data_IF_771551704840
#
_entry.id   IF_771551704840
#
_cell.length_a   1.000
_cell.length_b   1.000
_cell.length_c   1.000
_cell.angle_alpha   90.00
_cell.angle_beta   90.00
_cell.angle_gamma   90.00
#
_symmetry.space_group_name_H-M   'P 1'
#
loop_
_entity.id
_entity.type
_entity.pdbx_description
1 polymer ?
#
# COMPACT_ATOMS: atom_id res chain seq x y z
N UNK A 1 -46.57 12.67 -47.40
CA UNK A 1 -45.91 14.35 -46.99
C UNK A 1 -46.65 14.55 -45.56
N UNK A 2 -45.16 14.58 -44.55
CA UNK A 2 -45.59 14.74 -43.17
C UNK A 2 -44.73 15.97 -42.63
N UNK A 3 -45.55 17.01 -42.15
CA UNK A 3 -44.26 18.39 -41.49
C UNK A 3 -44.24 18.01 -39.89
N UNK A 4 -43.03 17.71 -39.62
CA UNK A 4 -42.83 17.08 -38.25
C UNK A 4 -42.39 18.80 -37.57
N UNK A 5 -43.04 19.45 -36.82
CA UNK A 5 -42.80 21.09 -35.85
C UNK A 5 -42.28 20.04 -34.99
N UNK A 6 -41.00 20.67 -34.53
CA UNK A 6 -39.62 20.38 -33.75
C UNK A 6 -40.57 21.79 -32.90
N UNK A 7 -40.69 21.29 -31.34
CA UNK A 7 -40.52 22.20 -30.55
C UNK A 7 -39.64 22.22 -29.52
N UNK A 8 -39.38 23.82 -29.32
CA UNK A 8 -37.79 24.13 -28.93
C UNK A 8 -38.51 24.15 -27.75
N UNK A 9 -37.69 23.18 -26.10
CA UNK A 9 -37.84 23.40 -24.93
C UNK A 9 -36.81 24.56 -24.66
N UNK A 10 -36.87 26.00 -24.19
CA UNK A 10 -36.23 26.97 -23.46
C UNK A 10 -36.46 26.15 -22.39
N UNK A 11 -34.73 25.94 -21.83
CA UNK A 11 -34.73 25.45 -20.31
C UNK A 11 -34.43 27.29 -19.70
N UNK A 12 -35.48 28.02 -19.17
CA UNK A 12 -34.83 29.13 -18.68
C UNK A 12 -33.74 28.20 -16.96
N UNK A 13 -33.12 29.08 -17.55
CA UNK A 13 -31.84 28.29 -16.12
C UNK A 13 -31.93 29.53 -15.13
N UNK A 14 -31.57 29.17 -13.67
CA UNK A 14 -31.82 29.63 -12.35
C UNK A 14 -31.85 31.21 -12.63
N UNK A 15 -32.57 32.18 -12.28
CA UNK A 15 -32.33 33.38 -12.03
C UNK A 15 -31.25 33.85 -11.87
N UNK A 16 -29.93 34.92 -12.24
CA UNK A 16 -28.94 35.34 -12.04
C UNK A 16 -28.99 35.81 -10.73
N UNK A 17 -28.31 35.29 -9.76
CA UNK A 17 -28.37 36.39 -8.49
C UNK A 17 -28.38 37.63 -8.58
N UNK A 18 -29.02 38.67 -7.76
CA UNK A 18 -29.51 39.81 -7.62
C UNK A 18 -28.36 40.45 -6.87
N UNK A 19 -27.97 41.46 -6.67
CA UNK A 19 -27.11 42.60 -6.26
C UNK A 19 -26.52 42.02 -5.08
N UNK A 20 -27.95 42.05 -4.04
CA UNK A 20 -28.17 41.78 -2.59
C UNK A 20 -27.71 40.53 -2.23
N UNK A 21 -28.02 39.39 -2.95
CA UNK A 21 -27.31 37.76 -3.04
C UNK A 21 -25.86 37.52 -3.44
N UNK A 22 -25.78 38.54 -4.62
CA UNK A 22 -23.63 38.80 -4.35
C UNK A 22 -23.04 39.26 -3.30
N UNK A 23 -23.90 40.31 -2.73
CA UNK A 23 -23.20 41.07 -1.47
C UNK A 23 -23.26 40.06 -0.12
N UNK A 24 -24.08 39.04 -0.24
CA UNK A 24 -24.46 38.37 1.39
C UNK A 24 -23.34 36.89 0.86
N UNK A 25 -23.08 36.51 -0.32
CA UNK A 25 -22.61 35.47 -1.14
C UNK A 25 -20.81 36.49 -0.17
N UNK A 26 -20.57 37.50 -0.77
CA UNK A 26 -19.24 37.81 -0.78
C UNK A 26 -18.52 38.24 0.61
N UNK A 27 -19.97 38.68 1.51
CA UNK A 27 -19.81 39.05 2.98
C UNK A 27 -19.82 37.18 4.11
N UNK A 28 -19.82 36.49 3.46
CA UNK A 28 -19.78 35.13 3.96
C UNK A 28 -18.38 34.35 3.29
N UNK A 29 -17.91 34.62 2.58
CA UNK A 29 -16.74 33.92 1.87
C UNK A 29 -15.58 35.11 2.61
N UNK A 30 -15.91 36.60 2.37
CA UNK A 30 -14.86 36.96 3.72
C UNK A 30 -14.87 36.97 4.83
N UNK A 31 -16.31 36.76 5.49
CA UNK A 31 -16.14 36.19 7.00
C UNK A 31 -15.67 34.96 7.51
N UNK A 32 -15.38 33.85 6.46
CA UNK A 32 -14.82 32.85 6.49
C UNK A 32 -13.48 32.70 6.61
N UNK A 33 -12.85 33.94 6.04
CA UNK A 33 -11.80 34.17 5.62
C UNK A 33 -11.17 35.18 6.72
N UNK A 34 -11.46 35.98 7.19
CA UNK A 34 -11.12 36.85 8.56
C UNK A 34 -10.40 35.84 10.09
N UNK A 35 -10.54 35.15 10.41
CA UNK A 35 -9.45 34.42 11.26
C UNK A 35 -8.61 34.01 11.18
N UNK A 36 -7.35 34.67 10.39
CA UNK A 36 -5.76 34.61 10.63
C UNK A 36 -5.40 34.57 11.76
N UNK A 37 -4.82 32.96 12.24
CA UNK A 37 -4.41 33.25 13.10
C UNK A 37 -2.90 32.62 13.12
N UNK A 38 -2.21 32.85 13.98
CA UNK A 38 -0.61 33.24 14.11
C UNK A 38 0.05 32.70 15.09
N UNK A 39 0.99 31.24 14.91
CA UNK A 39 1.31 30.29 15.23
C UNK A 39 2.88 31.02 15.29
N UNK A 40 3.19 31.73 16.66
CA UNK A 40 4.28 32.73 16.87
C UNK A 40 5.19 31.74 17.37
N UNK A 41 5.18 30.97 18.02
CA UNK A 41 6.50 29.66 18.03
C UNK A 41 7.00 28.77 16.80
N UNK A 42 5.61 28.51 16.33
CA UNK A 42 6.14 27.56 14.62
C UNK A 42 6.45 28.34 13.59
N UNK A 43 6.45 30.23 13.54
CA UNK A 43 6.08 30.81 12.93
C UNK A 43 5.30 30.97 11.41
N UNK A 44 4.10 29.94 11.87
CA UNK A 44 2.76 29.81 10.51
C UNK A 44 2.19 30.85 11.15
N UNK A 45 1.30 31.33 9.86
CA UNK A 45 0.43 32.33 9.22
C UNK A 45 -0.84 31.67 8.39
N UNK A 46 -1.93 31.21 9.12
CA UNK A 46 -3.35 30.92 8.09
C UNK A 46 -4.54 31.33 9.06
N UNK A 47 -5.22 30.75 7.86
CA UNK A 47 -6.65 31.03 8.67
C UNK A 47 -6.66 29.67 10.02
N UNK A 48 -7.92 29.44 10.57
CA UNK A 48 -7.80 28.53 11.43
C UNK A 48 -7.64 27.29 10.96
N UNK A 49 -8.61 26.84 9.71
CA UNK A 49 -8.97 25.55 9.09
C UNK A 49 -7.73 25.09 8.70
N UNK A 50 -6.70 25.77 8.09
CA UNK A 50 -5.12 25.58 7.50
C UNK A 50 -4.33 25.32 8.74
N UNK A 51 -4.18 26.25 9.50
CA UNK A 51 -3.60 25.71 11.22
C UNK A 51 -3.67 24.46 11.63
N UNK A 52 -5.51 24.27 11.59
CA UNK A 52 -5.57 22.96 12.37
C UNK A 52 -5.40 21.45 11.61
N UNK A 53 -5.00 21.78 9.91
CA UNK A 53 -4.85 21.25 9.15
C UNK A 53 -3.04 20.95 9.27
N UNK A 54 -2.50 21.68 9.72
CA UNK A 54 -0.93 22.08 10.04
C UNK A 54 -0.45 21.39 11.15
N UNK A 55 -1.07 21.47 12.44
CA UNK A 55 -1.63 20.74 13.63
C UNK A 55 -1.47 19.32 13.17
N UNK A 56 -2.37 19.18 12.68
CA UNK A 56 -2.45 17.36 12.39
C UNK A 56 -1.76 16.80 11.57
N UNK A 57 -1.10 17.58 10.58
CA UNK A 57 0.05 17.15 10.29
C UNK A 57 1.33 16.65 11.33
N UNK A 58 1.48 17.84 12.13
CA UNK A 58 2.39 17.36 12.37
C UNK A 58 2.38 16.84 14.07
N UNK A 59 0.87 16.75 14.29
CA UNK A 59 1.11 15.53 15.17
C UNK A 59 1.40 14.02 14.57
N UNK A 60 0.29 13.84 13.45
CA UNK A 60 0.91 12.38 12.00
C UNK A 60 2.05 12.28 12.38
N UNK A 61 3.01 13.47 11.60
CA UNK A 61 4.61 13.17 11.48
C UNK A 61 5.33 12.59 13.21
N UNK A 62 5.13 13.13 14.21
CA UNK A 62 5.27 12.65 15.37
C UNK A 62 5.11 11.46 15.43
N UNK A 63 3.54 10.90 15.42
CA UNK A 63 3.47 9.76 15.72
C UNK A 63 4.14 9.01 14.59
N UNK A 64 4.31 8.91 13.23
CA UNK A 64 5.20 8.40 12.41
C UNK A 64 6.34 7.99 13.17
N UNK A 65 7.05 9.32 13.79
CA UNK A 65 8.58 9.02 14.28
C UNK A 65 8.44 8.43 15.32
N UNK A 66 7.52 8.77 16.44
CA UNK A 66 7.31 7.47 17.62
C UNK A 66 7.85 6.22 16.70
N UNK A 67 6.59 5.90 16.28
CA UNK A 67 6.62 4.46 15.75
C UNK A 67 7.52 3.52 14.91
N UNK A 68 8.34 4.82 14.05
CA UNK A 68 9.36 4.56 13.36
C UNK A 68 10.60 4.68 14.47
N UNK A 69 10.53 4.73 15.56
CA UNK A 69 11.64 4.36 16.50
C UNK A 69 11.75 3.56 17.42
N UNK A 70 10.92 3.28 18.08
CA UNK A 70 10.18 2.17 18.99
C UNK A 70 9.57 0.96 18.47
N UNK A 71 8.62 1.06 17.23
CA UNK A 71 8.71 -0.64 16.50
C UNK A 71 9.40 -1.03 15.59
N UNK A 72 9.80 -0.19 15.21
CA UNK A 72 11.26 -0.99 13.79
C UNK A 72 12.29 -1.10 14.73
N UNK A 73 13.31 -1.04 15.86
CA UNK A 73 13.85 -1.95 16.28
C UNK A 73 13.63 -3.81 16.40
N UNK A 74 12.21 -3.34 16.71
CA UNK A 74 11.60 -4.82 17.64
C UNK A 74 11.19 -5.64 16.04
N UNK A 75 10.41 -5.07 15.09
CA UNK A 75 10.29 -5.34 13.55
C UNK A 75 11.30 -6.05 13.32
N UNK A 76 12.53 -5.24 13.12
CA UNK A 76 13.83 -5.12 12.37
C UNK A 76 14.44 -7.01 13.17
N UNK A 77 14.54 -6.96 14.18
CA UNK A 77 15.39 -7.65 14.88
C UNK A 77 14.06 -9.23 14.81
N UNK A 78 13.02 -9.22 14.56
CA UNK A 78 11.84 -10.28 14.27
C UNK A 78 12.26 -10.83 12.88
N UNK A 79 12.13 -9.76 12.07
CA UNK A 79 12.27 -10.08 10.41
C UNK A 79 13.67 -10.47 10.06
N UNK A 80 14.51 -10.12 10.90
CA UNK A 80 16.29 -10.25 10.53
C UNK A 80 16.46 -12.39 11.27
N UNK A 81 15.24 -12.30 12.89
CA UNK A 81 15.45 -13.78 12.71
C UNK A 81 14.36 -14.56 11.29
N UNK A 82 13.05 -14.06 11.08
CA UNK A 82 12.45 -14.76 10.50
C UNK A 82 13.46 -14.74 8.41
N UNK A 83 14.36 -13.96 8.37
CA UNK A 83 15.27 -13.83 7.41
C UNK A 83 16.65 -15.52 7.62
N UNK A 84 16.99 -15.23 8.73
CA UNK A 84 17.82 -16.47 9.06
C UNK A 84 17.42 -18.16 9.35
N UNK A 85 15.65 -18.31 9.69
CA UNK A 85 15.07 -18.89 9.38
C UNK A 85 14.97 -19.49 8.03
N UNK A 86 14.74 -18.57 7.01
CA UNK A 86 14.36 -18.98 5.97
C UNK A 86 15.57 -19.27 5.21
N UNK A 87 16.56 -18.47 5.03
CA UNK A 87 18.25 -18.95 4.90
C UNK A 87 18.70 -20.43 4.99
N UNK A 88 18.25 -20.50 6.55
CA UNK A 88 18.58 -21.98 6.95
C UNK A 88 17.81 -23.37 6.38
N UNK A 89 17.03 -23.24 5.65
CA UNK A 89 15.90 -24.11 5.73
C UNK A 89 15.43 -24.98 6.84
N UNK A 90 15.40 -24.17 7.91
CA UNK A 90 14.83 -24.78 8.98
C UNK A 90 13.31 -24.56 8.78
N UNK A 91 12.75 -25.66 8.17
CA UNK A 91 11.37 -25.75 8.12
C UNK A 91 10.94 -26.48 9.53
N UNK A 92 11.54 -27.40 10.38
CA UNK A 92 11.14 -27.25 11.88
C UNK A 92 10.16 -26.63 12.66
N UNK A 93 10.20 -25.82 12.51
CA UNK A 93 9.00 -24.44 13.20
C UNK A 93 8.06 -23.99 12.69
N UNK A 94 7.53 -24.70 11.71
CA UNK A 94 5.99 -24.05 10.88
C UNK A 94 5.00 -24.55 12.24
N UNK A 95 5.07 -24.63 13.01
CA UNK A 95 3.91 -25.18 13.70
C UNK A 95 3.44 -23.79 15.19
N UNK A 96 4.43 -23.20 15.01
CA UNK A 96 4.05 -21.87 15.63
C UNK A 96 4.32 -20.48 15.52
N UNK A 97 4.29 -20.39 14.12
CA UNK A 97 4.65 -19.10 13.52
C UNK A 97 3.58 -18.51 13.05
N UNK A 98 2.97 -17.22 14.00
CA UNK A 98 2.05 -15.85 13.60
C UNK A 98 2.69 -15.24 12.22
N UNK A 99 1.70 -15.26 11.69
CA UNK A 99 1.47 -14.39 10.33
C UNK A 99 2.00 -13.22 10.55
N UNK A 100 1.62 -12.21 11.31
CA UNK A 100 2.30 -11.09 12.02
C UNK A 100 4.02 -10.63 11.25
N UNK A 101 3.98 -11.59 12.24
CA UNK A 101 5.89 -11.75 12.64
C UNK A 101 6.91 -12.62 11.85
N UNK A 102 5.94 -13.76 11.15
CA UNK A 102 6.92 -14.36 10.07
C UNK A 102 6.14 -14.63 8.71
N UNK A 103 5.43 -13.92 8.55
CA UNK A 103 4.86 -13.97 7.15
C UNK A 103 5.63 -13.21 6.26
N UNK A 104 5.53 -12.73 5.28
CA UNK A 104 6.14 -11.88 3.98
C UNK A 104 5.50 -10.43 4.26
N UNK A 105 6.73 -9.53 4.45
CA UNK A 105 6.53 -8.16 4.55
C UNK A 105 7.89 -7.89 3.62
N UNK A 106 7.57 -7.71 2.61
CA UNK A 106 8.98 -7.73 1.96
C UNK A 106 9.58 -5.71 1.43
N UNK A 107 8.71 -5.09 1.78
CA UNK A 107 9.24 -3.99 2.15
C UNK A 107 10.44 -3.61 3.50
N UNK A 108 9.52 -4.55 4.78
CA UNK A 108 10.32 -4.67 6.05
C UNK A 108 11.98 -5.64 5.73
N UNK A 109 11.41 -6.45 4.78
CA UNK A 109 12.74 -7.67 4.69
C UNK A 109 13.62 -7.05 3.58
N UNK A 110 13.69 -5.72 3.07
CA UNK A 110 14.14 -5.23 2.24
C UNK A 110 14.81 -4.11 3.13
N UNK A 111 14.18 -3.32 3.89
CA UNK A 111 15.03 -2.61 4.65
C UNK A 111 16.16 -3.14 5.78
N UNK A 112 15.64 -4.35 6.38
CA UNK A 112 16.53 -5.28 7.18
C UNK A 112 17.20 -5.90 6.48
N UNK A 113 17.50 -6.26 5.26
CA UNK A 113 19.05 -6.83 3.97
C UNK A 113 19.70 -5.54 3.90
N UNK A 114 18.80 -3.82 3.68
CA UNK A 114 19.80 -3.21 3.71
C UNK A 114 20.55 -2.25 4.92
N UNK A 115 19.63 -2.61 6.09
CA UNK A 115 20.41 -1.97 7.18
C UNK A 115 21.69 -2.83 7.88
N UNK A 116 21.69 -4.09 7.39
CA UNK A 116 22.42 -5.45 7.46
C UNK A 116 23.83 -5.22 6.31
N UNK A 117 23.45 -4.07 5.06
CA UNK A 117 24.74 -4.17 4.45
C UNK A 117 25.10 -5.60 3.55
N UNK A 118 26.31 -5.58 3.14
CA UNK A 118 26.85 -6.40 2.59
C UNK A 118 27.76 -7.61 3.63
N UNK A 119 27.32 -8.70 4.01
CA UNK A 119 27.59 -9.72 5.07
C UNK A 119 27.71 -11.10 4.34
N UNK A 120 28.21 -12.22 4.84
CA UNK A 120 28.01 -13.39 3.96
C UNK A 120 26.40 -13.78 5.10
N UNK A 121 25.95 -13.38 5.99
CA UNK A 121 24.28 -13.39 6.24
C UNK A 121 23.53 -13.24 5.08
N UNK A 122 23.53 -11.61 5.05
CA UNK A 122 22.63 -10.81 3.83
C UNK A 122 22.70 -11.70 2.44
N UNK A 123 23.87 -12.21 2.22
CA UNK A 123 23.83 -12.88 1.36
C UNK A 123 23.49 -13.84 1.02
N UNK A 124 23.19 -14.99 1.81
CA UNK A 124 22.01 -15.76 2.36
C UNK A 124 20.28 -15.84 1.94
N UNK A 125 20.40 -14.28 3.09
CA UNK A 125 18.71 -13.89 3.07
C UNK A 125 18.26 -13.19 1.56
N UNK A 126 19.45 -12.73 1.01
CA UNK A 126 19.31 -12.59 -0.42
C UNK A 126 18.53 -13.74 -1.29
N UNK A 127 19.10 -15.03 -1.56
CA UNK A 127 18.28 -15.90 -2.10
C UNK A 127 17.14 -16.62 -1.42
N UNK A 128 17.40 -15.98 -0.09
CA UNK A 128 16.08 -16.73 0.63
C UNK A 128 15.02 -15.96 0.25
N UNK A 129 15.05 -14.20 0.16
CA UNK A 129 14.24 -13.60 -0.70
C UNK A 129 13.56 -13.89 -1.85
N UNK A 130 14.32 -14.10 -2.68
CA UNK A 130 13.97 -14.50 -4.08
C UNK A 130 13.13 -15.77 -3.81
N UNK A 131 13.33 -17.28 -3.24
CA UNK A 131 12.72 -17.97 -2.90
C UNK A 131 11.52 -17.81 -2.61
N UNK A 132 11.52 -16.83 -1.28
CA UNK A 132 10.13 -16.68 -0.75
C UNK A 132 9.41 -15.39 -1.58
N UNK A 133 9.29 -14.44 -2.21
CA UNK A 133 9.26 -13.62 -2.74
C UNK A 133 9.23 -13.32 -4.77
N UNK A 134 9.71 -14.58 -5.24
CA UNK A 134 9.63 -15.06 -6.38
C UNK A 134 10.51 -13.41 -7.00
N UNK A 135 10.79 -12.66 -6.56
CA UNK A 135 11.93 -11.50 -7.57
C UNK A 135 13.07 -11.45 -6.38
N UNK A 136 14.17 -11.21 -7.04
CA UNK A 136 15.57 -11.00 -6.78
C UNK A 136 15.57 -9.90 -6.13
N UNK A 137 16.63 -9.90 -5.08
CA UNK A 137 16.89 -8.70 -4.06
C UNK A 137 17.50 -7.39 -4.64
N UNK A 138 17.86 -7.86 -6.04
CA UNK A 138 18.27 -6.42 -6.87
C UNK A 138 17.69 -5.62 -7.43
N UNK A 139 16.18 -6.09 -7.20
CA UNK A 139 15.11 -5.63 -7.56
C UNK A 139 14.18 -4.57 -6.75
N UNK A 140 15.04 -4.53 -5.73
CA UNK A 140 14.58 -3.82 -3.97
C UNK A 140 14.05 -2.77 -4.25
N UNK A 141 14.67 -1.55 -5.42
CA UNK A 141 14.07 -0.43 -5.67
C UNK A 141 12.64 0.03 -5.94
N UNK A 142 13.07 -1.04 -7.33
CA UNK A 142 11.83 -1.26 -8.20
C UNK A 142 10.25 -1.33 -7.30
N UNK A 143 10.71 -2.09 -6.24
CA UNK A 143 9.51 -2.90 -5.01
C UNK A 143 9.23 -2.08 -4.42
N UNK A 144 10.41 -0.88 -3.92
CA UNK A 144 9.87 0.08 -2.70
C UNK A 144 8.89 1.11 -3.75
N UNK A 145 8.80 1.50 -4.93
CA UNK A 145 8.18 2.66 -6.13
C UNK A 145 6.99 1.34 -6.40
N UNK A 146 7.00 -0.01 -6.33
CA UNK A 146 5.89 -0.44 -6.88
C UNK A 146 4.44 -0.66 -6.03
N UNK A 147 3.20 -0.36 -7.37
CA UNK A 147 1.96 -0.20 -6.45
C UNK A 147 1.49 -1.34 -5.36
N UNK A 148 0.96 -0.49 -4.66
CA UNK A 148 0.40 -1.19 -3.14
C UNK A 148 -0.23 -3.03 -3.06
N UNK A 149 -0.92 -3.28 -4.31
CA UNK A 149 -1.59 -4.21 -4.46
C UNK A 149 -0.37 -4.92 -5.15
N UNK A 150 0.98 -4.96 -6.16
CA UNK A 150 2.03 -5.57 -6.06
C UNK A 150 2.87 -6.07 -4.80
N UNK A 151 2.79 -5.20 -4.09
CA UNK A 151 3.61 -5.16 -2.70
C UNK A 151 2.69 -6.57 -1.84
N UNK A 152 1.32 -6.28 -1.68
CA UNK A 152 0.39 -7.14 -0.82
C UNK A 152 0.69 -8.72 -1.41
N UNK A 153 0.39 -8.81 -3.20
CA UNK A 153 0.89 -10.34 -3.50
C UNK A 153 1.83 -10.33 -3.29
N UNK A 154 2.87 -9.92 -3.45
CA UNK A 154 4.50 -10.34 -2.74
C UNK A 154 4.34 -10.94 -1.10
N UNK A 155 3.64 -10.46 -0.13
CA UNK A 155 3.64 -10.71 0.97
C UNK A 155 2.80 -11.92 0.84
N UNK A 156 1.40 -12.02 0.35
CA UNK A 156 0.88 -13.49 0.37
C UNK A 156 1.85 -14.11 -0.30
N UNK A 157 2.59 -14.38 -1.31
CA UNK A 157 3.36 -15.17 -1.42
C UNK A 157 4.22 -15.85 -0.78
N UNK A 158 5.25 -14.70 -0.18
CA UNK A 158 5.93 -15.43 1.45
C UNK A 158 5.40 -15.60 2.18
N UNK A 159 4.33 -15.63 2.47
CA UNK A 159 3.54 -16.14 3.66
C UNK A 159 3.13 -17.56 3.51
N UNK A 160 2.50 -17.77 2.26
CA UNK A 160 1.99 -19.47 1.95
C UNK A 160 2.99 -19.57 2.15
N UNK A 161 4.35 -19.89 1.78
CA UNK A 161 5.42 -20.44 1.90
C UNK A 161 6.09 -20.85 2.67
N UNK A 162 5.41 -19.81 4.17
CA UNK A 162 6.52 -19.48 5.07
C UNK A 162 5.54 -20.00 6.84
N UNK A 163 4.03 -19.77 6.26
CA UNK A 163 3.13 -20.00 6.90
C UNK A 163 2.57 -21.82 7.30
N UNK A 164 2.54 -22.34 8.32
CA UNK A 164 2.05 -23.54 8.69
C UNK A 164 0.69 -23.78 8.16
N UNK A 165 0.00 -23.18 8.59
CA UNK A 165 -1.69 -22.95 7.88
C UNK A 165 -1.82 -23.45 6.25
N UNK A 166 -0.82 -22.76 5.47
CA UNK A 166 -0.79 -23.14 3.93
C UNK A 166 -0.20 -24.24 3.84
N UNK A 167 0.81 -24.86 4.76
CA UNK A 167 0.87 -26.46 4.70
C UNK A 167 0.19 -27.86 4.52
N UNK A 168 -1.07 -26.85 5.61
CA UNK A 168 -2.14 -27.96 6.08
C UNK A 168 -2.87 -28.45 4.42
N UNK A 169 -3.19 -29.86 4.82
CA UNK A 169 -3.78 -30.75 3.34
C UNK A 169 -4.63 -30.08 2.75
N UNK A 170 -5.60 -29.46 3.74
CA UNK A 170 -6.68 -28.61 2.70
C UNK A 170 -6.55 -27.41 2.08
N UNK A 171 -5.22 -26.99 2.53
CA UNK A 171 -5.34 -25.82 1.76
C UNK A 171 -4.16 -25.51 0.78
N UNK A 172 -3.66 -26.63 0.69
CA UNK A 172 -2.23 -27.31 -0.26
C UNK A 172 -2.92 -26.82 -2.22
N UNK A 173 -4.39 -27.11 -1.81
CA UNK A 173 -4.55 -26.27 -3.89
C UNK A 173 -4.72 -25.51 -3.83
N UNK A 174 -5.37 -24.41 -2.80
CA UNK A 174 -5.31 -23.50 -2.41
C UNK A 174 -3.53 -22.36 -2.41
N UNK A 175 -3.01 -22.52 -1.65
CA UNK A 175 -1.81 -22.63 -1.52
C UNK A 175 -0.76 -22.79 -3.10
N UNK A 176 -1.15 -23.45 -3.85
CA UNK A 176 -0.49 -23.84 -4.91
C UNK A 176 -1.09 -22.72 -6.20
N UNK A 177 -2.09 -22.26 -5.90
CA UNK A 177 -3.12 -21.34 -6.55
C UNK A 177 -2.22 -19.41 -6.60
N UNK A 178 -2.29 -19.63 -5.43
CA UNK A 178 -1.54 -18.04 -4.75
C UNK A 178 -0.28 -17.90 -5.58
N UNK A 179 0.77 -19.24 -5.06
CA UNK A 179 2.04 -19.09 -5.84
C UNK A 179 1.58 -18.63 -7.67
N UNK A 180 0.84 -19.71 -8.07
CA UNK A 180 0.77 -19.28 -9.80
C UNK A 180 0.48 -18.21 -9.95
N UNK A 181 -0.82 -17.25 -9.39
CA UNK A 181 -1.20 -16.37 -9.94
C UNK A 181 -0.45 -14.77 -9.71
N UNK A 182 0.26 -15.39 -8.74
CA UNK A 182 1.39 -14.47 -7.95
C UNK A 182 2.85 -14.24 -8.94
N UNK A 183 3.28 -15.37 -9.21
CA UNK A 183 4.34 -16.12 -9.89
C UNK A 183 3.95 -15.07 -11.45
N UNK A 184 3.05 -15.42 -11.95
CA UNK A 184 2.04 -14.62 -13.44
C UNK A 184 2.68 -12.96 -13.36
N UNK A 185 1.56 -12.50 -11.95
CA UNK A 185 2.16 -11.05 -11.63
C UNK A 185 3.43 -10.50 -11.83
N UNK A 186 4.03 -11.37 -11.44
CA UNK A 186 5.83 -11.18 -11.12
C UNK A 186 5.72 -11.07 -12.43
N UNK A 187 6.01 -11.63 -13.56
CA UNK A 187 6.19 -11.88 -14.74
C UNK A 187 5.52 -10.45 -15.42
N UNK A 188 4.07 -10.10 -15.26
CA UNK A 188 3.63 -9.01 -15.71
C UNK A 188 4.15 -7.64 -15.47
N UNK A 189 4.87 -7.74 -14.41
CA UNK A 189 5.28 -6.68 -13.16
C UNK A 189 6.58 -6.29 -13.99
N UNK A 190 7.25 -7.42 -14.30
CA UNK A 190 9.27 -7.47 -14.99
C UNK A 190 9.00 -6.90 -16.21
N UNK A 191 8.10 -7.66 -17.31
CA UNK A 191 7.63 -6.74 -18.64
C UNK A 191 7.75 -5.35 -18.81
N UNK A 192 7.58 -4.61 -17.75
CA UNK A 192 7.41 -3.17 -17.55
C UNK A 192 6.02 -2.71 -17.94
N UNK A 193 5.16 -3.50 -17.54
CA UNK A 193 3.86 -2.97 -18.02
C UNK A 193 3.25 -1.46 -17.10
N UNK A 194 3.11 -0.99 -17.81
CA UNK A 194 2.50 0.93 -17.74
C UNK A 194 1.51 0.73 -16.72
N UNK A 195 0.32 0.43 -17.03
CA UNK A 195 -1.00 0.41 -16.30
C UNK A 195 -1.46 -1.19 -15.34
N UNK A 196 -0.34 -1.39 -14.89
CA UNK A 196 -0.62 -2.63 -13.72
C UNK A 196 -2.03 -2.30 -12.79
N UNK A 197 -2.55 -3.22 -12.17
CA UNK A 197 -3.89 -3.57 -11.72
C UNK A 197 -5.29 -2.25 -12.35
N UNK A 198 -4.92 -1.96 -13.51
CA UNK A 198 -6.41 -1.43 -14.14
C UNK A 198 -7.00 -2.76 -14.24
N UNK A 199 -8.60 -1.73 -14.05
CA UNK A 199 -9.85 -3.09 -13.81
C UNK A 199 -9.87 -3.77 -14.87
N UNK A 200 -9.42 -3.38 -16.41
CA UNK A 200 -9.43 -4.47 -17.45
C UNK A 200 -8.35 -5.40 -17.64
N UNK A 201 -7.21 -5.24 -16.85
CA UNK A 201 -6.71 -5.84 -17.29
C UNK A 201 -5.98 -7.22 -16.50
N UNK A 202 -5.42 -7.89 -17.39
CA UNK A 202 -5.45 -9.28 -16.64
C UNK A 202 -4.15 -9.35 -15.28
N UNK A 203 -3.45 -8.03 -15.44
CA UNK A 203 -2.80 -8.21 -13.45
C UNK A 203 -3.73 -7.76 -12.21
N UNK A 204 -5.05 -6.72 -13.26
CA UNK A 204 -6.41 -6.96 -11.99
C UNK A 204 -6.66 -8.10 -11.83
N UNK A 205 -7.34 -8.83 -12.51
CA UNK A 205 -7.75 -10.29 -12.69
C UNK A 205 -7.12 -11.36 -11.87
N UNK A 206 -6.10 -11.47 -11.85
CA UNK A 206 -4.74 -12.62 -10.73
C UNK A 206 -5.01 -11.62 -9.85
N UNK A 207 -5.26 -10.70 -9.67
CA UNK A 207 -4.85 -10.24 -8.51
C UNK A 207 -6.21 -10.36 -7.39
N UNK A 208 -7.17 -10.22 -7.96
CA UNK A 208 -8.51 -10.32 -7.34
C UNK A 208 -8.96 -11.32 -7.01
N UNK A 209 -8.36 -12.51 -8.06
CA UNK A 209 -8.30 -14.06 -7.95
C UNK A 209 -7.42 -14.58 -6.55
N UNK A 210 -6.75 -14.01 -6.67
CA UNK A 210 -5.35 -14.52 -5.45
C UNK A 210 -6.01 -13.92 -4.33
N UNK A 211 -6.55 -12.66 -3.94
CA UNK A 211 -7.19 -12.24 -3.18
C UNK A 211 -8.27 -13.12 -2.23
N UNK A 212 -9.40 -13.54 -3.88
CA UNK A 212 -10.32 -14.70 -3.25
C UNK A 212 -10.10 -15.78 -2.51
N UNK A 213 -8.71 -15.99 -2.91
CA UNK A 213 -8.12 -17.56 -2.34
C UNK A 213 -7.29 -17.21 -0.69
N UNK A 214 -6.68 -16.02 -0.81
CA UNK A 214 -6.19 -15.56 0.01
C UNK A 214 -7.59 -15.79 1.59
N UNK A 215 -8.31 -14.86 1.19
CA UNK A 215 -9.60 -14.94 2.61
C UNK A 215 -10.32 -15.94 2.61
N UNK A 216 -9.79 -16.93 1.88
CA UNK A 216 -10.75 -18.31 2.03
C UNK A 216 -10.15 -18.91 3.28
N UNK A 217 -9.02 -18.80 3.75
CA UNK A 217 -8.20 -19.54 4.53
C UNK A 217 -8.26 -18.90 6.26
#
# INVERSE_FOLDING_TARGET
MKILLLGIWMFEGPPAPTPFQIEGMTRHLIAESTNISADTEGRLFGNQAGMSLLKEIEQLHRRIDHLKNEVHPTLYLAHSTTLDDWSNQQDQGRILRQGVVHGGNVLVDVAVIRQYGHSPRTVKWTQAFYHRYGVAFRFADQILSAPSKFVTALNWRASVQSLWVWGEQQNLARASTVIEQVDKLIEIWKAGSEVLFHPTTESQRLFDATEIEWQAV
#
